data_IF_907544123811
#
_entry.id   IF_907544123811
#
_cell.length_a   1.000
_cell.length_b   1.000
_cell.length_c   1.000
_cell.angle_alpha   90.00
_cell.angle_beta   90.00
_cell.angle_gamma   90.00
#
_symmetry.space_group_name_H-M   'P 1'
#
loop_
_entity.id
_entity.type
_entity.pdbx_description
1 polymer ?
#
# COMPACT_ATOMS: atom_id res chain seq x y z
N UNK A 1 24.85 -5.99 -9.74
CA UNK A 1 24.96 -7.10 -10.62
C UNK A 1 23.47 -7.23 -11.35
N UNK A 2 23.49 -7.82 -12.41
CA UNK A 2 21.88 -8.35 -13.54
C UNK A 2 21.01 -9.32 -13.21
N UNK A 3 20.33 -9.81 -13.01
CA UNK A 3 20.07 -11.28 -12.96
C UNK A 3 18.63 -11.12 -14.17
N UNK A 4 18.52 -12.00 -14.87
CA UNK A 4 17.81 -12.20 -15.62
C UNK A 4 17.03 -13.65 -15.74
N UNK A 5 15.91 -13.58 -15.78
CA UNK A 5 14.81 -14.74 -15.33
C UNK A 5 13.85 -15.15 -16.83
N UNK A 6 14.42 -16.34 -17.39
CA UNK A 6 13.82 -16.63 -18.37
C UNK A 6 12.80 -18.09 -18.00
N UNK A 7 11.39 -17.86 -18.06
CA UNK A 7 10.57 -19.13 -17.18
C UNK A 7 9.87 -19.90 -18.77
N UNK A 8 10.74 -21.18 -19.25
CA UNK A 8 9.67 -22.04 -20.05
C UNK A 8 8.72 -23.30 -19.56
N UNK A 9 8.77 -23.48 -17.79
CA UNK A 9 7.91 -24.53 -17.45
C UNK A 9 7.16 -24.16 -16.01
N UNK A 10 5.80 -24.05 -16.45
CA UNK A 10 5.02 -23.48 -15.20
C UNK A 10 4.48 -24.62 -14.32
N UNK A 11 4.90 -26.05 -14.70
CA UNK A 11 4.36 -27.00 -14.03
C UNK A 11 4.46 -27.70 -12.32
N UNK A 12 4.71 -26.19 -11.22
CA UNK A 12 4.36 -26.56 -9.68
C UNK A 12 4.78 -25.08 -9.46
N UNK A 13 3.06 -25.11 -9.16
CA UNK A 13 2.50 -23.41 -7.83
C UNK A 13 1.72 -24.65 -6.81
N UNK A 14 2.28 -24.62 -5.61
CA UNK A 14 1.28 -25.28 -5.10
C UNK A 14 -0.52 -24.56 -5.25
N UNK A 15 -1.50 -24.81 -5.19
CA UNK A 15 -2.72 -24.19 -4.87
C UNK A 15 -3.09 -23.36 -3.75
N UNK A 16 -3.01 -22.10 -3.69
CA UNK A 16 -3.10 -21.49 -3.01
C UNK A 16 -4.64 -22.24 -2.07
N UNK A 17 -4.27 -22.29 -0.52
CA UNK A 17 -5.35 -23.11 0.31
C UNK A 17 -6.64 -22.21 0.44
N UNK A 18 -8.01 -22.79 -0.09
CA UNK A 18 -8.89 -22.44 0.25
C UNK A 18 -8.87 -21.36 0.99
N UNK A 19 -9.43 -20.60 1.28
CA UNK A 19 -10.14 -19.43 2.51
C UNK A 19 -10.97 -18.55 1.87
N UNK A 20 -11.99 -19.61 3.34
CA UNK A 20 -13.36 -19.21 3.07
C UNK A 20 -13.40 -17.14 3.22
N UNK A 21 -13.43 -16.46 2.45
CA UNK A 21 -13.51 -14.90 2.56
C UNK A 21 -14.86 -14.58 2.85
N UNK A 22 -15.38 -13.80 4.06
CA UNK A 22 -16.84 -13.76 4.44
C UNK A 22 -16.82 -12.03 4.60
N UNK A 23 -15.54 -11.49 3.90
CA UNK A 23 -15.62 -9.87 3.48
C UNK A 23 -16.35 -9.49 2.61
N UNK A 24 -16.49 -8.37 2.07
CA UNK A 24 -17.42 -7.80 0.59
C UNK A 24 -16.07 -8.17 0.11
N UNK A 25 -14.55 -7.71 0.43
CA UNK A 25 -12.79 -7.31 0.00
C UNK A 25 -12.21 -8.82 -0.20
N UNK A 26 -11.30 -8.34 -1.19
CA UNK A 26 -11.14 -9.14 -2.10
C UNK A 26 -9.31 -9.39 -0.87
N UNK A 27 -9.11 -10.98 -1.27
CA UNK A 27 -8.05 -10.99 0.05
C UNK A 27 -7.08 -10.69 -0.69
N UNK A 28 -5.69 -10.24 0.24
CA UNK A 28 -4.42 -10.17 -0.67
C UNK A 28 -3.50 -11.78 -0.17
N UNK A 29 -3.14 -12.24 -1.14
CA UNK A 29 -2.53 -13.91 -1.16
C UNK A 29 -0.52 -13.20 -1.57
N UNK A 30 0.14 -13.76 -0.47
CA UNK A 30 1.17 -13.41 -1.02
C UNK A 30 1.56 -14.66 -2.77
N UNK A 31 2.81 -14.00 -3.09
CA UNK A 31 3.02 -15.12 -4.09
C UNK A 31 3.65 -15.72 -4.03
N UNK A 32 3.69 -17.07 -4.86
CA UNK A 32 4.73 -18.27 -4.38
C UNK A 32 5.35 -18.60 -5.65
N UNK A 33 5.13 -17.84 -6.78
CA UNK A 33 6.14 -18.24 -8.20
C UNK A 33 7.35 -17.84 -7.90
N UNK A 34 8.43 -18.28 -8.17
CA UNK A 34 9.97 -18.46 -7.81
C UNK A 34 10.14 -17.35 -8.92
N UNK A 35 9.44 -17.18 -10.78
CA UNK A 35 9.58 -15.80 -11.48
C UNK A 35 9.44 -14.64 -11.00
N UNK A 36 8.56 -14.49 -10.04
CA UNK A 36 8.05 -12.95 -9.23
C UNK A 36 8.41 -12.84 -7.96
N UNK A 37 9.02 -13.52 -7.27
CA UNK A 37 9.60 -13.79 -6.12
C UNK A 37 10.73 -12.85 -5.88
N UNK A 38 11.84 -12.94 -7.14
CA UNK A 38 13.46 -12.95 -6.72
C UNK A 38 13.01 -11.56 -7.57
N UNK A 39 13.71 -10.52 -6.38
CA UNK A 39 13.53 -9.17 -6.11
C UNK A 39 12.45 -8.63 -6.16
N UNK A 40 11.64 -9.14 -5.57
CA UNK A 40 10.17 -8.81 -5.43
C UNK A 40 10.19 -7.26 -4.56
N UNK A 41 11.11 -7.24 -3.70
CA UNK A 41 10.93 -5.82 -2.87
C UNK A 41 10.56 -4.62 -3.13
N UNK A 42 11.61 -4.70 -4.34
CA UNK A 42 11.68 -3.28 -5.39
C UNK A 42 10.03 -2.70 -5.82
N UNK A 43 8.98 -3.78 -5.93
CA UNK A 43 7.59 -3.16 -6.26
C UNK A 43 6.79 -3.01 -4.73
N UNK A 44 7.53 -3.04 -3.59
CA UNK A 44 6.73 -2.24 -2.56
C UNK A 44 6.41 -1.12 -2.62
N UNK A 45 5.06 -0.43 -2.69
CA UNK A 45 4.88 0.64 -2.42
C UNK A 45 3.70 0.76 -1.54
N UNK A 46 2.97 2.11 -0.72
CA UNK A 46 2.23 2.61 -0.25
C UNK A 46 0.48 2.05 -0.68
N UNK A 47 0.33 2.95 -2.06
CA UNK A 47 -0.57 2.54 -3.19
C UNK A 47 0.44 1.22 -4.09
N UNK A 48 -0.56 0.10 -3.63
CA UNK A 48 0.02 -1.01 -4.53
C UNK A 48 -0.13 -1.53 -5.74
N UNK A 49 1.04 -0.83 -6.97
CA UNK A 49 0.71 -0.38 -8.07
C UNK A 49 0.89 -1.64 -8.70
N UNK A 50 1.52 -2.88 -8.26
CA UNK A 50 1.76 -3.86 -8.85
C UNK A 50 1.76 -4.70 -7.99
N UNK A 51 0.64 -6.48 -8.82
CA UNK A 51 0.37 -7.37 -7.78
C UNK A 51 0.66 -8.57 -8.55
N UNK A 52 1.77 -9.26 -8.33
CA UNK A 52 1.97 -10.37 -9.48
C UNK A 52 0.94 -11.49 -9.58
N UNK A 53 -0.11 -11.59 -8.89
CA UNK A 53 -1.45 -12.64 -8.69
C UNK A 53 -2.37 -12.11 -9.26
N UNK A 54 -2.25 -10.88 -10.09
CA UNK A 54 -3.16 -10.46 -10.88
C UNK A 54 -2.57 -10.72 -12.48
N UNK A 55 -1.65 -12.07 -12.80
CA UNK A 55 -1.38 -12.67 -13.64
C UNK A 55 -2.16 -13.97 -13.37
N UNK A 56 -2.45 -14.63 -14.28
CA UNK A 56 -3.36 -15.80 -14.16
C UNK A 56 -2.04 -17.13 -14.38
N UNK A 57 -2.44 -18.10 -14.78
CA UNK A 57 -1.30 -19.52 -15.76
C UNK A 57 -1.00 -18.31 -16.79
N UNK A 58 0.63 -18.75 -17.10
CA UNK A 58 1.36 -17.94 -17.93
C UNK A 58 1.64 -18.85 -19.05
N UNK A 59 1.79 -18.43 -20.50
CA UNK A 59 2.53 -19.26 -21.66
C UNK A 59 4.09 -19.41 -21.24
N UNK A 60 4.37 -17.75 -21.18
CA UNK A 60 6.11 -17.42 -21.08
C UNK A 60 5.83 -16.41 -20.44
N UNK A 61 7.25 -15.95 -19.85
CA UNK A 61 7.66 -14.72 -19.79
C UNK A 61 8.82 -14.32 -19.40
N UNK A 62 9.13 -12.97 -19.41
CA UNK A 62 10.71 -12.75 -19.12
C UNK A 62 10.73 -11.72 -18.21
N UNK A 63 12.11 -11.57 -16.99
CA UNK A 63 12.01 -10.64 -16.32
C UNK A 63 13.24 -10.37 -15.81
N UNK A 64 14.12 -9.52 -15.85
CA UNK A 64 15.07 -8.53 -15.74
C UNK A 64 15.09 -7.81 -14.18
N UNK A 65 15.89 -7.91 -13.55
CA UNK A 65 15.97 -6.97 -12.17
C UNK A 65 17.77 -7.05 -12.26
N UNK A 66 17.44 -5.66 -11.83
CA UNK A 66 19.45 -5.25 -11.44
C UNK A 66 19.32 -4.21 -10.50
N UNK A 67 20.81 -3.91 -10.14
CA UNK A 67 20.88 -2.45 -9.71
C UNK A 67 22.84 -2.26 -10.43
N UNK A 68 22.45 -0.84 -10.81
CA UNK A 68 23.67 -0.18 -11.34
C UNK A 68 23.85 1.14 -10.88
N UNK A 69 24.47 2.00 -10.71
CA UNK A 69 24.87 3.25 -9.99
C UNK A 69 24.40 4.00 -9.71
N UNK A 70 23.45 3.27 -8.35
CA UNK A 70 22.35 3.60 -7.79
C UNK A 70 21.37 3.85 -7.97
N UNK A 71 20.62 3.26 -9.28
CA UNK A 71 19.69 2.72 -9.48
C UNK A 71 19.32 1.43 -9.36
N UNK A 72 18.67 1.11 -8.99
CA UNK A 72 17.56 -0.69 -8.78
C UNK A 72 16.57 -0.47 -9.78
N UNK A 73 16.39 -1.52 -10.55
CA UNK A 73 15.66 -1.83 -11.86
C UNK A 73 14.40 -3.10 -11.93
N UNK A 74 13.97 -3.00 -12.46
CA UNK A 74 13.05 -4.58 -12.85
C UNK A 74 12.20 -4.16 -14.00
N UNK A 75 12.00 -4.67 -14.88
CA UNK A 75 11.11 -4.93 -16.06
C UNK A 75 10.51 -6.57 -16.04
N UNK A 76 9.26 -7.04 -16.44
CA UNK A 76 8.82 -7.98 -16.32
C UNK A 76 7.42 -7.66 -17.41
N UNK A 77 7.83 -8.64 -18.71
CA UNK A 77 7.27 -8.89 -19.43
C UNK A 77 6.29 -10.40 -19.69
N UNK A 78 5.15 -10.85 -19.16
CA UNK A 78 4.38 -11.81 -19.49
C UNK A 78 3.10 -12.26 -20.43
N UNK A 79 3.02 -13.45 -21.15
CA UNK A 79 2.20 -13.61 -21.41
C UNK A 79 1.12 -14.73 -20.58
N UNK A 80 -0.29 -14.03 -20.85
CA UNK A 80 -1.00 -15.06 -20.14
C UNK A 80 -1.50 -15.97 -21.00
N UNK A 81 -2.27 -17.23 -20.01
CA UNK A 81 -3.10 -17.91 -20.16
C UNK A 81 -4.99 -17.11 -20.67
N UNK A 82 -5.36 -17.81 -21.27
CA UNK A 82 -6.84 -17.40 -20.80
C UNK A 82 -7.22 -18.03 -19.13
N UNK A 83 -8.07 -16.81 -18.72
CA UNK A 83 -8.23 -16.88 -17.16
C UNK A 83 -9.92 -17.71 -17.33
N UNK A 84 -9.75 -19.21 -16.68
CA UNK A 84 -10.72 -19.65 -16.75
C UNK A 84 -11.75 -19.26 -16.07
N UNK A 85 -11.27 -18.52 -14.60
CA UNK A 85 -12.16 -17.90 -13.92
C UNK A 85 -13.23 -16.69 -14.07
N UNK A 86 -11.91 -15.78 -14.67
CA UNK A 86 -12.54 -14.42 -15.15
C UNK A 86 -13.30 -14.22 -16.01
N UNK A 87 -12.88 -15.86 -17.08
CA UNK A 87 -13.29 -15.52 -18.84
C UNK A 87 -12.65 -14.53 -19.32
N UNK A 88 -11.60 -13.56 -19.29
CA UNK A 88 -10.97 -13.11 -19.69
C UNK A 88 -9.68 -14.02 -20.80
N UNK A 89 -9.74 -13.31 -22.33
CA UNK A 89 -8.49 -13.75 -23.03
C UNK A 89 -6.83 -13.68 -22.70
N UNK A 90 -6.23 -14.31 -22.76
CA UNK A 90 -5.09 -14.72 -22.79
C UNK A 90 -4.87 -12.53 -22.87
N UNK A 91 -3.59 -12.50 -22.25
CA UNK A 91 -3.73 -11.11 -22.20
C UNK A 91 -1.99 -10.97 -21.84
N UNK A 92 -1.14 -9.85 -22.62
CA UNK A 92 0.51 -9.50 -21.79
C UNK A 92 0.18 -8.58 -20.34
N UNK A 93 1.05 -8.99 -19.79
CA UNK A 93 1.44 -8.08 -18.49
C UNK A 93 2.84 -7.70 -18.97
N UNK A 94 3.12 -5.86 -18.75
CA UNK A 94 4.17 -5.48 -18.84
C UNK A 94 4.30 -4.68 -17.25
N UNK A 95 4.97 -4.78 -16.56
CA UNK A 95 5.91 -3.99 -15.37
C UNK A 95 7.09 -3.30 -15.41
N UNK A 96 7.36 -2.27 -15.43
CA UNK A 96 8.14 -1.43 -15.14
C UNK A 96 8.65 -1.01 -14.14
N UNK A 97 9.97 -1.42 -13.21
CA UNK A 97 9.80 -0.36 -12.29
C UNK A 97 11.37 0.62 -11.97
N UNK A 98 11.34 1.72 -11.46
CA UNK A 98 12.77 2.13 -11.71
C UNK A 98 13.10 2.59 -10.44
N UNK A 99 14.17 2.93 -9.52
CA UNK A 99 14.35 3.32 -8.60
C UNK A 99 15.73 3.63 -7.76
N UNK A 100 15.79 5.23 -7.86
CA UNK A 100 16.85 5.77 -7.25
C UNK A 100 17.06 6.19 -5.69
N UNK A 101 18.18 5.65 -5.30
CA UNK A 101 18.62 6.04 -4.07
C UNK A 101 20.25 7.02 -4.14
N UNK A 102 19.14 8.04 -3.15
CA UNK A 102 20.03 9.34 -3.25
C UNK A 102 20.40 9.00 -1.88
N UNK A 103 21.53 10.03 -1.32
CA UNK A 103 22.09 10.40 -0.26
C UNK A 103 21.19 10.33 0.61
N UNK A 104 21.46 10.23 2.55
CA UNK A 104 20.53 10.27 3.67
C UNK A 104 19.75 9.00 3.64
N UNK A 105 19.59 7.59 3.05
CA UNK A 105 19.02 6.83 2.65
C UNK A 105 16.88 7.17 1.76
N UNK A 106 16.95 8.67 1.65
CA UNK A 106 16.31 8.68 0.14
C UNK A 106 16.40 8.76 -0.65
N UNK A 107 14.73 8.29 -1.17
CA UNK A 107 14.93 7.57 -2.57
C UNK A 107 13.64 8.10 -3.52
N UNK A 108 14.10 8.15 -4.80
CA UNK A 108 12.51 8.27 -5.56
C UNK A 108 12.53 6.83 -6.53
N UNK A 109 11.18 6.62 -6.58
CA UNK A 109 11.15 5.82 -7.77
C UNK A 109 9.98 6.01 -8.99
N UNK A 110 10.11 5.00 -9.88
CA UNK A 110 8.83 4.98 -10.83
C UNK A 110 8.56 3.92 -11.01
N UNK A 111 6.64 3.89 -11.09
CA UNK A 111 6.46 2.33 -11.66
C UNK A 111 5.23 2.01 -12.45
N UNK A 112 4.79 1.32 -13.19
CA UNK A 112 4.55 1.34 -14.77
C UNK A 112 3.97 -0.01 -14.91
N UNK A 113 2.78 -0.34 -14.46
CA UNK A 113 2.09 -1.55 -14.93
C UNK A 113 0.78 -1.67 -15.86
N UNK A 114 1.23 -2.49 -16.90
CA UNK A 114 -0.05 -2.72 -17.61
C UNK A 114 -0.56 -4.22 -18.11
N UNK A 115 -1.80 -4.10 -18.46
CA UNK A 115 -2.35 -5.50 -19.24
C UNK A 115 -2.80 -5.31 -20.35
N UNK A 116 -2.20 -5.26 -21.32
CA UNK A 116 -2.76 -5.77 -23.07
C UNK A 116 -3.14 -6.99 -23.07
N UNK A 117 -5.04 -6.91 -23.10
CA UNK A 117 -5.72 -7.41 -24.02
C UNK A 117 -7.19 -7.26 -25.26
N UNK A 118 -7.13 -7.97 -25.83
CA UNK A 118 -8.12 -7.82 -26.84
C UNK A 118 -7.65 -6.36 -27.28
N UNK A 119 -6.57 -5.77 -27.67
CA UNK A 119 -5.77 -5.09 -28.18
C UNK A 119 -5.82 -2.79 -27.33
N UNK A 120 -6.63 -3.33 -25.95
CA UNK A 120 -7.27 -2.80 -24.86
C UNK A 120 -5.83 -2.41 -23.69
N UNK A 121 -5.34 -1.12 -23.08
CA UNK A 121 -4.44 -1.19 -22.28
C UNK A 121 -4.98 -1.25 -21.25
N UNK A 122 -4.84 -1.53 -19.83
CA UNK A 122 -5.99 -1.24 -19.02
C UNK A 122 -4.70 -1.35 -17.47
N UNK A 123 -4.21 -0.06 -16.85
CA UNK A 123 -3.09 -0.26 -15.50
C UNK A 123 -3.10 1.09 -14.79
N UNK A 124 -1.58 1.07 -14.64
CA UNK A 124 -1.56 2.42 -13.61
C UNK A 124 0.23 2.78 -14.30
N UNK A 125 0.48 3.78 -14.09
CA UNK A 125 1.56 4.44 -13.62
C UNK A 125 1.84 5.62 -12.55
N UNK A 126 2.87 5.97 -11.76
CA UNK A 126 2.93 6.33 -10.85
C UNK A 126 4.20 6.66 -10.16
N UNK A 127 4.75 7.36 -9.54
CA UNK A 127 5.81 7.98 -8.13
C UNK A 127 5.48 7.69 -6.90
N UNK A 128 6.51 7.28 -6.46
CA UNK A 128 7.14 7.32 -4.98
C UNK A 128 8.14 7.89 -4.51
N UNK A 129 8.22 8.61 -3.58
CA UNK A 129 9.93 9.10 -2.42
C UNK A 129 9.18 8.35 -0.85
N UNK A 130 10.57 8.31 -0.91
CA UNK A 130 10.83 8.22 0.79
C UNK A 130 12.26 9.33 1.14
N UNK A 131 12.01 10.43 1.34
CA UNK A 131 13.24 11.29 1.48
C UNK A 131 13.39 12.14 3.17
N UNK A 132 14.85 11.37 3.52
CA UNK A 132 15.36 12.30 5.19
C UNK A 132 15.86 13.34 4.87
N UNK A 133 15.33 14.03 5.53
CA UNK A 133 16.07 15.74 5.38
C UNK A 133 17.12 16.01 6.24
N UNK A 134 16.72 15.37 6.99
CA UNK A 134 17.63 15.35 8.82
C UNK A 134 17.68 13.96 9.57
N UNK A 135 18.09 13.88 10.53
CA UNK A 135 18.27 12.65 11.53
C UNK A 135 16.57 12.45 12.03
N UNK A 136 15.79 13.21 12.14
CA UNK A 136 14.91 13.32 13.12
C UNK A 136 13.71 14.15 12.09
N UNK A 137 13.86 14.24 10.60
CA UNK A 137 12.62 14.94 9.85
C UNK A 137 12.75 14.12 8.18
N UNK A 138 11.51 13.18 7.97
CA UNK A 138 11.45 12.49 6.71
C UNK A 138 10.06 12.48 6.07
N UNK A 139 9.97 11.63 5.01
CA UNK A 139 8.85 12.26 4.36
C UNK A 139 8.61 11.25 3.06
N UNK A 140 7.43 10.45 3.61
CA UNK A 140 7.02 9.44 2.31
C UNK A 140 5.87 10.15 1.94
N UNK A 141 6.11 9.94 0.74
CA UNK A 141 4.77 10.24 -0.45
C UNK A 141 4.96 9.21 -1.58
N UNK A 142 3.54 9.72 -2.85
CA UNK A 142 2.90 8.72 -3.85
C UNK A 142 2.39 9.58 -4.56
N UNK A 143 2.23 9.37 -6.01
CA UNK A 143 1.35 9.72 -6.61
C UNK A 143 1.17 8.63 -7.62
N UNK A 144 -0.43 8.66 -8.06
CA UNK A 144 -0.29 7.75 -9.24
C UNK A 144 -1.54 7.77 -9.51
N UNK A 145 -1.88 7.51 -11.21
CA UNK A 145 -2.86 7.38 -11.73
C UNK A 145 -3.26 6.47 -12.57
N UNK A 146 -4.28 5.60 -12.79
CA UNK A 146 -4.87 4.71 -13.62
C UNK A 146 -5.57 5.01 -14.88
N UNK A 147 -5.80 3.91 -15.62
CA UNK A 147 -5.77 4.30 -16.97
C UNK A 147 -6.46 2.55 -17.94
N UNK A 148 -7.82 2.91 -18.58
CA UNK A 148 -8.47 1.85 -18.68
C UNK A 148 -10.12 2.10 -19.24
N UNK A 149 -10.79 1.53 -18.88
CA UNK A 149 -12.44 1.56 -19.36
C UNK A 149 -13.21 2.80 -18.30
N UNK A 150 -12.19 3.35 -16.61
CA UNK A 150 -12.94 3.97 -15.85
C UNK A 150 -11.83 5.41 -15.95
N UNK A 151 -11.84 6.36 -16.39
CA UNK A 151 -11.59 7.83 -16.98
C UNK A 151 -11.45 8.83 -16.24
N UNK A 152 -12.68 8.72 -14.78
CA UNK A 152 -12.70 9.61 -14.08
C UNK A 152 -12.18 9.36 -12.73
N UNK A 153 -11.80 10.07 -11.88
CA UNK A 153 -11.70 9.95 -10.54
C UNK A 153 -10.42 8.94 -10.06
N UNK A 154 -9.73 8.38 -10.87
CA UNK A 154 -8.62 7.65 -11.07
C UNK A 154 -7.59 7.87 -10.72
N UNK A 155 -7.33 8.69 -9.88
CA UNK A 155 -5.62 9.36 -9.50
C UNK A 155 -5.95 8.80 -7.98
N UNK A 156 -4.78 8.41 -7.39
CA UNK A 156 -4.46 8.26 -5.87
C UNK A 156 -2.89 8.51 -5.79
N UNK A 157 -3.11 9.45 -4.06
CA UNK A 157 -1.77 9.64 -3.46
C UNK A 157 -2.13 9.72 -2.38
N UNK A 158 -0.40 10.15 -1.60
CA UNK A 158 -0.39 9.73 -0.68
C UNK A 158 0.47 11.12 0.11
N UNK A 159 0.92 11.20 1.13
CA UNK A 159 1.59 11.94 1.51
C UNK A 159 1.95 12.19 3.31
N UNK A 160 3.16 11.71 3.88
CA UNK A 160 2.97 11.51 5.33
C UNK A 160 4.81 11.97 5.76
N UNK A 161 4.60 13.34 6.21
CA UNK A 161 5.77 13.66 7.10
C UNK A 161 5.47 13.04 8.18
N UNK A 162 6.63 12.64 8.96
CA UNK A 162 7.67 12.07 10.22
C UNK A 162 8.49 12.88 10.39
N UNK A 163 8.19 13.57 11.72
CA UNK A 163 9.68 14.27 12.74
C UNK A 163 9.35 13.60 14.09
N UNK A 164 10.74 12.69 14.32
CA UNK A 164 10.86 11.94 15.14
C UNK A 164 12.45 12.22 16.07
N UNK A 165 12.52 12.07 16.97
CA UNK A 165 13.64 13.17 17.86
C UNK A 165 13.38 11.83 19.53
N UNK A 166 14.50 12.32 20.10
CA UNK A 166 14.52 11.67 21.17
C UNK A 166 13.18 11.24 22.31
N UNK A 167 12.56 12.53 22.31
CA UNK A 167 11.71 12.35 23.53
C UNK A 167 10.25 13.01 22.61
N UNK A 168 10.15 13.38 21.58
CA UNK A 168 8.59 13.48 20.70
C UNK A 168 8.74 13.13 19.08
N UNK A 169 7.72 12.74 19.05
CA UNK A 169 7.07 11.68 17.88
C UNK A 169 5.92 12.64 16.97
N UNK A 170 5.64 12.97 16.25
CA UNK A 170 4.41 13.23 15.45
C UNK A 170 4.57 13.14 13.97
N UNK A 171 3.51 12.52 13.42
CA UNK A 171 3.46 12.03 12.26
C UNK A 171 1.88 12.52 11.93
N UNK A 172 1.98 12.80 10.39
CA UNK A 172 0.79 13.32 9.37
C UNK A 172 0.03 12.80 8.49
N UNK A 173 -0.52 11.06 8.34
CA UNK A 173 -0.28 10.95 6.61
C UNK A 173 -1.94 11.64 6.22
N UNK A 174 -2.22 12.06 5.19
CA UNK A 174 -2.94 12.22 3.94
C UNK A 174 -3.12 10.62 2.76
N UNK A 175 -3.54 10.19 2.45
CA UNK A 175 -4.80 9.41 1.53
C UNK A 175 -5.78 9.93 0.79
N UNK A 176 -5.42 9.66 -0.41
CA UNK A 176 -6.53 9.80 -1.37
C UNK A 176 -6.41 8.89 -1.98
N UNK A 177 -7.64 8.09 -2.36
CA UNK A 177 -7.79 7.25 -3.44
C UNK A 177 -9.56 7.45 -4.29
N UNK A 178 -9.50 7.75 -5.68
CA UNK A 178 -10.47 8.19 -6.71
C UNK A 178 -11.30 6.86 -6.35
N UNK A 179 -12.72 8.07 -6.82
CA UNK A 179 -13.97 6.58 -6.76
C UNK A 179 -13.63 5.75 -7.86
N UNK A 180 -13.12 5.39 -8.60
CA UNK A 180 -12.87 4.88 -9.86
C UNK A 180 -10.86 4.13 -9.78
N UNK A 181 -10.66 4.74 -8.88
CA UNK A 181 -8.98 4.18 -9.08
C UNK A 181 -8.34 3.04 -9.04
N UNK A 182 -9.36 2.17 -8.39
CA UNK A 182 -9.00 0.15 -8.06
C UNK A 182 -9.63 -0.26 -9.23
N UNK A 183 -10.82 0.20 -9.66
CA UNK A 183 -11.39 -0.32 -10.96
C UNK A 183 -10.11 -0.90 -12.13
N UNK A 184 -9.39 0.13 -12.34
CA UNK A 184 -8.15 0.02 -13.62
C UNK A 184 -7.08 -0.86 -12.91
N UNK A 185 -6.92 -0.23 -11.39
CA UNK A 185 -5.52 -0.46 -10.86
C UNK A 185 -5.57 -1.91 -10.51
N UNK A 186 -6.49 -2.75 -9.96
CA UNK A 186 -6.97 -4.12 -9.89
C UNK A 186 -6.86 -4.89 -11.12
N UNK A 187 -6.66 -4.48 -12.31
CA UNK A 187 -6.42 -5.51 -13.28
C UNK A 187 -5.04 -5.78 -13.21
N UNK A 188 -4.00 -4.98 -12.45
CA UNK A 188 -2.35 -5.15 -12.59
C UNK A 188 -1.65 -5.14 -10.82
N UNK A 189 -2.84 -4.25 -10.06
CA UNK A 189 -2.09 -3.88 -8.81
C UNK A 189 -3.18 -4.48 -7.77
N UNK A 190 -2.90 -3.93 -6.43
CA UNK A 190 -4.15 -4.72 -5.75
C UNK A 190 -4.44 -2.78 -4.64
N UNK A 191 -5.69 -2.55 -4.65
CA UNK A 191 -6.42 -1.89 -4.03
C UNK A 191 -7.89 -2.15 -3.13
N UNK A 192 -7.83 -2.37 -1.92
CA UNK A 192 -8.60 -3.39 -1.19
C UNK A 192 -10.07 -2.65 -1.17
N UNK A 193 -9.84 -0.62 -0.89
CA UNK A 193 -10.47 -0.23 -0.97
C UNK A 193 -10.40 1.02 -1.51
N UNK A 194 -10.82 2.01 -1.94
CA UNK A 194 -11.02 2.70 -2.60
C UNK A 194 -12.04 3.72 -2.76
N UNK A 195 -12.12 5.21 -3.36
CA UNK A 195 -13.39 6.17 -3.10
C UNK A 195 -13.43 6.73 -1.63
N UNK A 196 -12.11 6.55 -1.03
CA UNK A 196 -11.38 7.14 0.12
C UNK A 196 -10.77 8.29 0.48
N UNK A 197 -10.75 8.96 1.09
CA UNK A 197 -9.67 9.98 1.69
C UNK A 197 -9.41 9.87 3.17
N UNK A 198 -8.69 9.26 3.89
CA UNK A 198 -7.99 9.10 5.00
C UNK A 198 -6.97 10.29 5.40
N UNK A 199 -7.06 11.01 6.61
CA UNK A 199 -6.11 11.42 7.45
C UNK A 199 -5.70 9.92 8.85
N UNK A 200 -4.38 9.81 8.73
CA UNK A 200 -3.80 9.61 9.84
C UNK A 200 -2.64 10.17 10.22
N UNK A 201 -3.07 10.12 12.11
CA UNK A 201 -1.97 10.95 12.44
C UNK A 201 -1.43 10.52 13.80
N UNK A 202 -0.25 10.62 14.66
CA UNK A 202 0.10 10.41 15.62
C UNK A 202 1.01 11.07 16.36
N UNK A 203 1.13 11.01 17.58
CA UNK A 203 1.90 11.72 18.36
C UNK A 203 1.87 11.01 19.73
N UNK A 204 3.44 11.34 19.97
CA UNK A 204 4.26 10.52 20.84
C UNK A 204 5.21 11.59 21.91
N UNK A 205 5.00 11.63 23.05
CA UNK A 205 6.08 12.59 23.76
C UNK A 205 5.92 12.21 25.00
N UNK A 206 7.58 11.84 25.24
CA UNK A 206 8.01 11.25 26.44
C UNK A 206 8.70 12.39 27.38
N UNK A 207 8.07 12.38 28.66
CA UNK A 207 8.63 13.31 29.82
C UNK A 207 9.70 12.73 30.48
N UNK A 208 10.77 12.90 30.41
CA UNK A 208 11.82 12.47 31.44
C UNK A 208 11.08 13.03 32.43
N UNK A 209 11.60 12.28 33.85
CA UNK A 209 11.26 12.91 35.00
C UNK A 209 11.77 12.45 35.91
N UNK A 210 12.69 12.05 36.23
CA UNK A 210 13.92 11.28 36.64
C UNK A 210 13.99 11.75 38.01
N UNK A 211 13.41 12.19 38.92
CA UNK A 211 12.74 12.76 40.32
C UNK A 211 11.99 11.37 41.00
N UNK A 212 12.48 11.54 42.16
CA UNK A 212 11.20 10.44 42.86
C UNK A 212 11.92 8.66 42.74
N UNK A 213 10.72 8.06 42.43
CA UNK A 213 10.28 6.67 42.20
C UNK A 213 9.99 6.80 40.72
N UNK A 214 9.45 7.55 39.88
CA UNK A 214 9.05 7.94 38.51
C UNK A 214 11.06 8.08 37.82
N UNK A 215 10.74 7.48 36.39
CA UNK A 215 11.61 7.35 35.34
C UNK A 215 11.51 8.59 34.69
N UNK A 216 10.46 7.87 33.95
CA UNK A 216 9.74 9.00 32.46
C UNK A 216 8.26 8.41 32.60
N UNK A 217 7.62 9.71 31.74
CA UNK A 217 5.85 9.34 31.48
C UNK A 217 5.51 9.85 29.90
N UNK A 218 5.24 8.58 29.50
CA UNK A 218 5.00 8.56 27.51
C UNK A 218 4.08 9.03 27.58
N UNK A 219 3.49 9.94 27.08
CA UNK A 219 2.04 9.80 26.32
C UNK A 219 1.71 9.57 24.64
N UNK A 220 1.07 8.55 24.09
CA UNK A 220 0.70 8.23 22.73
C UNK A 220 -0.51 8.45 22.10
N UNK A 221 -0.95 8.96 21.46
CA UNK A 221 -2.15 9.20 20.66
C UNK A 221 -2.42 8.59 19.29
N UNK A 222 -2.63 8.17 18.73
CA UNK A 222 -3.09 7.75 17.24
C UNK A 222 -3.95 8.02 16.87
N UNK A 223 -5.06 9.10 15.97
CA UNK A 223 -5.96 9.47 14.91
C UNK A 223 -6.34 9.07 13.36
N UNK A 224 -7.08 8.23 13.46
CA UNK A 224 -7.22 7.77 11.95
C UNK A 224 -8.91 8.31 11.65
N UNK A 225 -8.95 8.84 10.42
CA UNK A 225 -10.73 9.32 10.04
C UNK A 225 -10.58 8.92 8.58
N UNK A 226 -11.36 8.48 8.04
CA UNK A 226 -12.13 8.15 6.60
C UNK A 226 -13.68 8.78 6.44
N UNK A 227 -13.23 9.40 5.08
CA UNK A 227 -14.51 9.35 4.34
C UNK A 227 -14.51 9.35 2.85
N UNK A 228 -15.92 9.12 2.46
CA UNK A 228 -15.99 8.87 1.54
C UNK A 228 -15.22 10.07 -0.02
N UNK A 229 -15.48 9.62 -1.14
CA UNK A 229 -15.38 11.14 -2.30
C UNK A 229 -15.95 11.51 -2.01
N UNK A 230 -17.73 11.36 -2.03
CA UNK A 230 -18.63 11.83 -1.53
C UNK A 230 -18.98 12.73 -0.43
N UNK A 231 -17.88 13.24 0.40
CA UNK A 231 -17.72 13.56 2.01
C UNK A 231 -18.36 13.17 2.59
N UNK A 232 -19.06 12.12 2.67
CA UNK A 232 -19.64 10.84 3.87
C UNK A 232 -18.81 10.67 4.88
N UNK A 233 -18.52 10.40 5.91
CA UNK A 233 -17.74 10.41 7.58
C UNK A 233 -18.13 8.37 7.37
N UNK A 234 -17.45 7.97 7.34
CA UNK A 234 -16.77 6.33 7.03
C UNK A 234 -16.72 5.92 8.41
N UNK A 235 -15.75 6.53 9.00
CA UNK A 235 -15.20 5.74 10.44
C UNK A 235 -14.08 7.14 10.80
N UNK A 236 -14.16 6.95 12.05
CA UNK A 236 -12.75 7.48 12.88
C UNK A 236 -12.26 6.55 14.15
N UNK A 237 -11.08 6.89 14.43
CA UNK A 237 -10.58 5.64 15.53
C UNK A 237 -9.76 6.37 16.00
N UNK A 238 -9.23 7.02 17.61
CA UNK A 238 -8.53 7.24 18.54
C UNK A 238 -8.17 6.71 19.65
N UNK A 239 -6.49 6.31 19.42
CA UNK A 239 -5.95 5.36 20.36
C UNK A 239 -5.13 6.17 21.53
N UNK A 240 -5.19 6.26 22.45
CA UNK A 240 -4.33 6.76 23.40
C UNK A 240 -3.93 6.37 24.45
N UNK A 241 -2.40 5.93 25.03
CA UNK A 241 -1.94 5.82 25.60
C UNK A 241 -0.85 6.17 26.61
N UNK A 242 -1.24 6.14 28.25
CA UNK A 242 -0.56 6.69 29.06
C UNK A 242 0.79 5.68 29.75
N UNK A 243 1.52 5.75 29.62
CA UNK A 243 2.76 5.28 30.45
C UNK A 243 3.18 5.72 31.45
N UNK A 244 3.79 4.91 32.54
CA UNK A 244 4.14 5.61 33.28
C UNK A 244 5.48 4.46 33.85
N UNK A 245 6.79 4.85 33.45
CA UNK A 245 7.84 4.05 33.70
C UNK A 245 8.70 4.43 35.11
N UNK A 246 8.70 3.45 36.18
CA UNK A 246 9.78 3.82 37.12
C UNK A 246 10.65 2.96 36.96
N UNK A 247 12.09 3.82 38.23
CA UNK A 247 13.15 3.09 38.42
C UNK A 247 13.69 2.01 38.39
N UNK A 248 12.70 1.39 38.99
CA UNK A 248 12.52 -0.33 39.40
C UNK A 248 12.18 -0.96 38.50
N UNK A 249 12.40 -0.38 37.28
CA UNK A 249 11.75 -1.10 35.94
C UNK A 249 9.95 -1.78 36.09
N UNK A 250 9.34 -1.31 36.83
CA UNK A 250 8.10 -1.52 36.87
C UNK A 250 7.53 -0.60 35.76
N UNK A 251 6.10 -0.75 35.27
CA UNK A 251 5.95 0.18 34.25
C UNK A 251 3.83 -0.05 34.41
N UNK A 252 3.64 1.33 34.46
CA UNK A 252 1.98 1.39 34.25
C UNK A 252 1.75 1.99 33.28
N UNK A 253 0.43 1.04 32.72
CA UNK A 253 0.43 1.58 30.84
C UNK A 253 -1.46 2.03 31.71
N UNK A 254 -1.78 2.95 30.76
CA UNK A 254 -3.81 3.14 30.67
C UNK A 254 -3.87 3.27 29.51
N UNK A 255 -4.80 2.35 28.31
CA UNK A 255 -5.14 3.04 27.24
C UNK A 255 -6.12 3.29 27.22
N UNK A 256 -6.95 3.96 26.16
CA UNK A 256 -8.00 4.46 25.88
C UNK A 256 -8.63 4.31 24.32
N UNK A 257 -9.75 3.73 23.99
CA UNK A 257 -9.76 3.81 22.21
C UNK A 257 -11.04 3.94 22.43
N UNK A 258 -11.46 5.00 21.21
CA UNK A 258 -12.60 5.76 21.33
C UNK A 258 -12.73 5.73 19.43
N UNK A 259 -13.80 4.84 18.73
CA UNK A 259 -14.13 4.80 17.76
C UNK A 259 -15.95 5.26 17.17
N UNK A 260 -15.77 5.44 15.80
CA UNK A 260 -16.99 5.15 15.07
C UNK A 260 -16.74 4.49 13.61
N UNK A 261 -17.95 3.66 13.25
CA UNK A 261 -18.22 2.96 12.56
C UNK A 261 -18.95 3.28 11.68
N UNK A 262 -19.53 4.06 10.67
CA UNK A 262 -20.60 3.91 9.91
C UNK A 262 -21.21 2.66 9.55
N UNK A 263 -22.45 2.13 9.73
CA UNK A 263 -22.91 0.49 9.59
C UNK A 263 -23.07 0.42 8.04
N UNK A 264 -22.44 0.01 7.31
CA UNK A 264 -22.81 -0.46 6.22
C UNK A 264 -24.46 -0.66 6.22
N UNK A 265 -25.76 0.00 5.74
CA UNK A 265 -26.62 -0.14 5.65
C UNK A 265 -28.26 0.70 5.72
N UNK A 266 -27.46 1.78 5.56
CA UNK A 266 -28.92 2.77 5.40
C UNK A 266 -28.59 3.48 3.96
N UNK A 267 -29.15 2.93 2.96
CA UNK A 267 -29.57 3.26 2.11
C UNK A 267 -31.42 3.37 2.72
N UNK A 268 -32.17 4.59 3.48
CA UNK A 268 -33.52 4.68 3.31
C UNK A 268 -33.81 4.18 1.93
N UNK A 269 -34.90 3.37 1.51
CA UNK A 269 -35.75 3.47 0.83
C UNK A 269 -36.96 4.38 1.89
N UNK A 270 -36.88 5.34 1.33
CA UNK A 270 -38.38 6.46 1.87
C UNK A 270 -38.57 6.68 0.34
N UNK A 271 -39.49 6.26 -0.62
CA UNK A 271 -39.87 6.90 -1.19
C UNK A 271 -41.15 5.90 -1.84
N UNK A 272 -41.99 5.47 -0.75
CA UNK A 272 -43.43 4.63 -1.62
C UNK A 272 -44.59 5.72 -0.55
N UNK A 273 -44.73 6.74 -1.50
CA UNK A 273 -45.75 7.25 -1.71
C UNK A 273 -46.20 7.29 -3.09
#
# INVERSE_FOLDING_TARGET
STHLALNPDFATVEADEERINLSRFELFLPEKRDFFLEGSEIYSQPIRLFYSKRIPDIYGGVKLYGWSGGFEFSGISVQSRKDEYTGDDSANFSVLRFKKNIKKSSSIGFLAANKLINGKNIGTAGIDTSFSFSDTFSLAGQFAASYGEYNKDNIAFFIRPIYDSTNFHIHLGYHHLGGNFGDNVNKVGFIKDDNRRELDSGIGVTFLRNKGFLDQIKYDSNYNIYWGMDNNLRSWQVDQALTFYLKNKFSFVAHHTQEFKAQDGILFEEDFR
#
